data_IF_107602744549
#
_entry.id   IF_107602744549
#
_cell.length_a   1.000
_cell.length_b   1.000
_cell.length_c   1.000
_cell.angle_alpha   90.00
_cell.angle_beta   90.00
_cell.angle_gamma   90.00
#
_symmetry.space_group_name_H-M   'P 1'
#
loop_
_entity.id
_entity.type
_entity.pdbx_description
1 polymer ?
#
# COMPACT_ATOMS: atom_id res chain seq x y z
N UNK A 1 -9.06 -14.52 -0.22
CA UNK A 1 -9.20 -13.10 0.70
C UNK A 1 -7.98 -13.32 1.69
N UNK A 2 -8.49 -14.33 2.58
CA UNK A 2 -8.03 -14.48 3.76
C UNK A 2 -6.39 -15.27 3.36
N UNK A 3 -5.91 -15.67 3.11
CA UNK A 3 -4.60 -16.04 2.68
C UNK A 3 -3.75 -14.99 2.23
N UNK A 4 -4.28 -13.69 1.33
CA UNK A 4 -3.55 -12.69 0.82
C UNK A 4 -3.25 -11.73 2.22
N UNK A 5 -3.79 -11.96 3.06
CA UNK A 5 -4.44 -9.97 3.86
C UNK A 5 -3.21 -11.18 5.08
N UNK A 6 -3.60 -12.52 5.32
CA UNK A 6 -1.93 -13.26 6.46
C UNK A 6 -0.93 -12.44 6.16
N UNK A 7 -0.43 -12.86 4.25
CA UNK A 7 0.85 -12.35 3.81
C UNK A 7 0.91 -11.15 3.94
N UNK A 8 -0.12 -9.89 3.84
CA UNK A 8 0.43 -8.80 4.00
C UNK A 8 0.59 -8.49 5.67
N UNK A 9 0.13 -8.93 6.19
CA UNK A 9 -0.02 -9.11 7.60
C UNK A 9 1.60 -9.10 8.06
N UNK A 10 2.17 -10.40 7.33
CA UNK A 10 3.63 -10.71 8.04
C UNK A 10 4.37 -10.21 7.14
N UNK A 11 4.49 -9.30 6.16
CA UNK A 11 4.78 -8.15 5.68
C UNK A 11 5.31 -7.44 6.49
N UNK A 12 4.15 -6.70 6.06
CA UNK A 12 4.18 -5.65 7.45
C UNK A 12 4.20 -5.84 8.82
N UNK A 13 4.54 -6.90 9.17
CA UNK A 13 5.38 -7.40 10.43
C UNK A 13 6.56 -7.28 10.56
N UNK A 14 7.12 -7.07 9.41
CA UNK A 14 8.61 -7.96 9.17
C UNK A 14 8.86 -9.05 10.16
N UNK A 15 8.23 -10.22 10.12
CA UNK A 15 8.25 -11.20 10.88
C UNK A 15 9.09 -12.09 9.70
N UNK A 16 10.00 -12.49 9.82
CA UNK A 16 11.36 -13.72 9.37
C UNK A 16 10.41 -14.89 9.12
N UNK A 17 9.41 -15.32 8.90
CA UNK A 17 8.87 -16.53 8.85
C UNK A 17 7.79 -16.57 8.23
N UNK A 18 7.79 -16.97 6.55
CA UNK A 18 7.57 -17.71 5.40
C UNK A 18 7.47 -19.12 5.19
N UNK A 19 5.99 -19.06 5.14
CA UNK A 19 5.54 -20.68 5.11
C UNK A 19 5.68 -20.58 3.62
N UNK A 20 6.59 -21.20 2.95
CA UNK A 20 6.69 -21.37 1.23
C UNK A 20 5.61 -21.53 0.26
N UNK A 21 4.62 -22.40 1.18
CA UNK A 21 2.96 -22.91 0.82
C UNK A 21 2.10 -21.33 0.14
N UNK A 22 2.08 -20.53 1.47
CA UNK A 22 1.79 -18.82 1.20
C UNK A 22 1.82 -18.19 0.29
N UNK A 23 3.12 -18.59 0.10
CA UNK A 23 4.04 -17.53 -0.98
C UNK A 23 3.60 -17.97 -2.53
N UNK A 24 3.62 -19.29 -2.51
CA UNK A 24 3.14 -19.98 -3.70
C UNK A 24 1.89 -19.88 -3.80
N UNK A 25 0.92 -20.36 -3.08
CA UNK A 25 -0.71 -19.65 -3.33
C UNK A 25 -0.52 -18.29 -3.56
N UNK A 26 -0.32 -17.09 -3.05
CA UNK A 26 -0.14 -15.90 -3.60
C UNK A 26 0.57 -15.59 -5.05
N UNK A 27 1.38 -16.21 -5.41
CA UNK A 27 1.91 -16.23 -6.78
C UNK A 27 0.87 -16.72 -7.34
N UNK A 28 0.26 -17.98 -7.23
CA UNK A 28 -0.65 -18.47 -8.03
C UNK A 28 -1.87 -17.76 -8.03
N UNK A 29 -2.29 -17.26 -7.27
CA UNK A 29 -3.51 -16.18 -7.21
C UNK A 29 -3.08 -15.34 -7.92
N UNK A 30 -2.06 -14.32 -7.61
CA UNK A 30 -1.50 -13.29 -8.55
C UNK A 30 -1.42 -13.28 -9.56
N UNK A 31 -0.46 -14.77 -9.94
CA UNK A 31 -0.38 -14.86 -11.73
C UNK A 31 -2.10 -14.63 -12.37
N UNK A 32 -2.90 -15.38 -11.62
CA UNK A 32 -4.03 -16.26 -11.46
C UNK A 32 -5.06 -14.45 -11.88
N UNK A 33 -4.87 -13.41 -11.41
CA UNK A 33 -5.88 -12.17 -10.87
C UNK A 33 -5.08 -10.74 -11.83
N UNK A 34 -3.86 -11.19 -11.67
CA UNK A 34 -2.58 -9.87 -12.73
C UNK A 34 -2.82 -10.23 -14.12
N UNK A 35 -3.06 -11.24 -14.52
CA UNK A 35 -2.47 -11.21 -15.97
C UNK A 35 -3.24 -10.73 -16.68
N UNK A 36 -4.47 -9.95 -16.50
CA UNK A 36 -4.90 -8.98 -17.15
C UNK A 36 -5.08 -7.28 -16.87
N UNK A 37 -4.34 -7.30 -15.82
CA UNK A 37 -3.93 -5.71 -15.80
C UNK A 37 -2.00 -5.60 -15.92
N UNK A 38 -2.42 -4.81 -17.48
CA UNK A 38 -0.59 -4.32 -17.29
C UNK A 38 0.10 -4.24 -16.36
N UNK A 39 1.48 -4.15 -16.46
CA UNK A 39 2.31 -3.72 -15.95
C UNK A 39 2.51 -1.47 -15.22
N UNK A 40 1.00 -1.10 -15.50
CA UNK A 40 1.27 0.13 -15.03
C UNK A 40 1.12 -0.08 -13.95
N UNK A 41 2.25 1.00 -13.65
CA UNK A 41 2.28 1.05 -12.44
C UNK A 41 1.48 0.79 -10.87
N UNK A 42 2.09 -0.31 -10.48
CA UNK A 42 1.68 -0.94 -9.28
C UNK A 42 1.58 0.15 -7.86
N UNK A 43 1.39 1.08 -8.21
CA UNK A 43 1.86 2.15 -7.38
C UNK A 43 0.60 3.37 -8.06
N UNK A 44 -0.53 3.75 -6.97
CA UNK A 44 -1.65 4.14 -7.06
C UNK A 44 -1.10 5.19 -6.20
N UNK A 45 -0.61 6.67 -6.86
CA UNK A 45 -0.13 8.06 -6.06
C UNK A 45 -2.25 8.34 -5.71
N UNK A 46 -2.01 8.64 -4.28
CA UNK A 46 -3.14 9.46 -3.72
C UNK A 46 -2.61 10.17 -3.09
N UNK A 47 -3.08 11.37 -3.49
CA UNK A 47 -3.23 12.97 -3.11
C UNK A 47 -4.39 13.04 -2.32
N UNK A 48 -3.78 13.67 -0.86
CA UNK A 48 -5.10 13.92 -0.24
C UNK A 48 -4.68 15.49 0.38
N UNK A 49 -5.77 16.45 -0.10
CA UNK A 49 -5.45 17.41 0.71
C UNK A 49 -5.93 17.50 2.31
N UNK A 50 -5.30 18.46 3.21
CA UNK A 50 -6.03 18.36 4.58
C UNK A 50 -7.31 18.76 4.77
N UNK A 51 -7.76 19.43 4.07
CA UNK A 51 -9.18 20.69 4.08
C UNK A 51 -10.15 19.29 3.08
N UNK A 52 -10.07 18.31 2.56
CA UNK A 52 -10.54 17.25 1.87
C UNK A 52 -10.84 15.93 2.10
N UNK A 53 -9.40 15.49 2.47
CA UNK A 53 -8.85 14.46 2.06
C UNK A 53 -8.41 13.74 4.43
N UNK A 54 -9.06 13.47 4.69
CA UNK A 54 -9.13 12.20 6.20
C UNK A 54 -7.51 11.49 5.54
N UNK A 55 -7.58 11.03 6.63
CA UNK A 55 -5.95 9.70 6.54
C UNK A 55 -6.50 8.66 6.05
N UNK A 56 -6.00 8.02 4.96
CA UNK A 56 -6.20 6.83 4.17
C UNK A 56 -7.03 6.19 5.41
N UNK A 57 -8.62 5.06 5.26
CA UNK A 57 -8.14 3.90 6.06
C UNK A 57 -7.08 2.89 6.00
N UNK A 58 -6.93 2.15 7.54
CA UNK A 58 -6.08 1.43 6.96
C UNK A 58 -5.97 0.03 6.27
N UNK A 59 -7.70 0.00 6.56
CA UNK A 59 -8.17 -1.41 5.72
C UNK A 59 -8.00 -1.32 4.30
N UNK A 60 -8.01 -0.11 3.34
CA UNK A 60 -8.43 -0.02 2.33
C UNK A 60 -6.89 -0.53 1.91
N UNK A 61 -5.82 0.49 2.68
CA UNK A 61 -4.40 0.37 2.33
C UNK A 61 -3.97 -1.36 2.34
N UNK A 62 -4.59 -1.92 3.35
CA UNK A 62 -4.24 -3.17 3.27
C UNK A 62 -4.91 -4.34 2.00
N UNK A 63 -6.11 -3.86 1.28
CA UNK A 63 -6.83 -4.66 0.67
C UNK A 63 -5.73 -4.43 -0.58
N UNK A 64 -5.62 -3.24 -1.02
CA UNK A 64 -4.52 -2.55 -1.77
C UNK A 64 -3.57 -3.45 -2.03
N UNK A 65 -2.66 -3.47 -0.76
CA UNK A 65 -1.30 -4.69 -0.11
C UNK A 65 -1.51 -5.96 -0.88
N UNK A 66 -2.92 -6.74 -0.37
CA UNK A 66 -3.10 -7.54 -0.32
C UNK A 66 -3.52 -7.86 -2.28
N UNK A 67 -3.60 -7.18 -2.99
CA UNK A 67 -3.69 -7.37 -4.50
C UNK A 67 -2.52 -7.38 -5.36
N UNK A 68 -1.72 -6.73 -4.16
CA UNK A 68 0.03 -6.30 -5.11
C UNK A 68 0.28 -5.17 -5.68
N UNK A 69 -0.90 -4.23 -5.45
CA UNK A 69 -0.89 -2.78 -5.72
C UNK A 69 0.05 -2.07 -4.28
N UNK A 70 0.11 -0.93 -4.09
CA UNK A 70 1.12 -0.34 -3.34
C UNK A 70 0.20 1.11 -3.38
N UNK A 71 -0.33 1.78 -2.18
CA UNK A 71 -1.28 3.00 -2.32
C UNK A 71 -0.16 3.73 -1.91
N UNK A 72 0.36 5.23 -2.54
CA UNK A 72 1.06 5.85 -1.82
C UNK A 72 0.38 6.94 -1.54
N UNK A 73 0.50 7.41 -0.49
CA UNK A 73 -0.24 8.48 0.14
C UNK A 73 0.24 9.85 0.40
N UNK A 74 0.29 10.71 -0.13
CA UNK A 74 0.42 11.75 -0.49
C UNK A 74 -0.14 13.22 0.76
N UNK A 75 0.46 13.85 1.87
CA UNK A 75 -0.72 14.73 2.61
C UNK A 75 0.10 16.06 2.44
N UNK A 76 -0.69 17.07 1.98
CA UNK A 76 -0.61 18.48 1.87
C UNK A 76 -1.58 19.23 2.74
N UNK A 77 -1.51 20.69 2.49
CA UNK A 77 -2.37 21.29 3.30
C UNK A 77 -2.24 22.89 2.57
N UNK A 78 -3.05 23.83 2.48
CA UNK A 78 -3.13 24.74 1.40
C UNK A 78 -2.49 25.45 2.21
N UNK A 79 -1.89 25.91 3.16
CA UNK A 79 -1.31 26.85 4.58
C UNK A 79 0.01 26.46 4.21
N UNK A 80 0.81 25.42 3.75
CA UNK A 80 2.23 24.63 3.32
C UNK A 80 2.45 24.42 1.83
N UNK A 81 2.05 25.31 1.05
CA UNK A 81 1.63 25.71 -0.17
C UNK A 81 2.49 24.18 -1.21
N UNK A 82 1.38 23.06 -0.48
CA UNK A 82 1.57 21.28 -1.38
C UNK A 82 2.33 20.96 0.18
N UNK A 83 3.09 19.97 -0.90
CA UNK A 83 3.30 18.65 -0.17
C UNK A 83 3.93 18.63 1.31
N UNK A 84 3.46 18.25 2.22
CA UNK A 84 4.03 18.17 3.70
C UNK A 84 4.16 16.91 4.04
N UNK A 85 4.03 15.31 3.33
CA UNK A 85 4.58 14.32 3.67
C UNK A 85 3.85 13.79 2.28
N UNK A 86 5.14 12.47 2.22
CA UNK A 86 4.62 11.45 1.16
C UNK A 86 5.11 10.18 1.18
N UNK A 87 4.29 8.93 1.09
CA UNK A 87 4.67 7.41 1.15
C UNK A 87 5.71 7.29 -0.10
N UNK A 88 7.08 7.00 0.13
CA UNK A 88 7.93 6.10 -0.64
C UNK A 88 7.48 4.49 -1.29
N UNK A 89 7.42 4.26 -2.54
CA UNK A 89 7.02 3.03 -3.18
C UNK A 89 8.55 2.27 -1.91
N UNK A 90 7.86 0.91 -1.50
CA UNK A 90 8.56 -0.31 -0.47
C UNK A 90 8.39 0.52 1.42
N UNK A 91 7.90 1.60 1.24
CA UNK A 91 7.67 2.33 3.22
C UNK A 91 6.48 1.98 3.31
N UNK A 92 5.20 1.76 2.45
CA UNK A 92 3.85 1.66 3.19
C UNK A 92 3.75 0.95 5.06
N UNK A 93 3.14 1.70 5.55
CA UNK A 93 2.93 1.77 7.06
C UNK A 93 1.59 2.07 6.89
N UNK A 94 0.78 0.88 7.47
CA UNK A 94 -0.78 1.35 7.89
C UNK A 94 -0.98 2.22 8.94
N UNK A 95 -2.04 3.32 8.36
CA UNK A 95 -2.22 4.18 9.64
C UNK A 95 -1.33 5.69 9.59
N UNK A 96 0.02 5.65 8.46
CA UNK A 96 0.87 6.75 8.40
C UNK A 96 0.81 6.93 7.25
N UNK A 97 1.32 8.23 7.23
CA UNK A 97 1.00 10.18 6.17
C UNK A 97 2.11 9.79 5.22
N UNK A 98 2.73 9.03 5.71
CA UNK A 98 4.15 8.98 4.75
C UNK A 98 5.33 9.73 5.84
N UNK A 99 6.70 9.90 4.76
CA UNK A 99 7.48 10.81 5.38
C UNK A 99 7.67 11.99 5.18
N UNK A 100 8.35 13.12 6.02
CA UNK A 100 8.13 14.73 5.67
C UNK A 100 8.76 15.09 4.64
N UNK A 101 8.31 15.54 3.30
CA UNK A 101 9.14 16.00 2.15
C UNK A 101 10.37 16.94 2.57
N UNK A 102 11.53 16.58 1.91
CA UNK A 102 12.74 18.05 2.31
C UNK A 102 12.38 19.50 2.12
#
# INVERSE_FOLDING_TARGET
MNAAFKVVDLNLARKPGFPRILRAQYRLASLLVLKNIPQVDRVLPLSLDADRGGPVSPQLVRWYLALGLQLLEVYGQTENVGMATVTYPGEVKLGSVGKPVP
#
